data_IF_357194416949
#
_entry.id   IF_357194416949
#
_cell.length_a   1.000
_cell.length_b   1.000
_cell.length_c   1.000
_cell.angle_alpha   90.00
_cell.angle_beta   90.00
_cell.angle_gamma   90.00
#
_symmetry.space_group_name_H-M   'P 1'
#
loop_
_entity.id
_entity.type
_entity.pdbx_description
1 polymer ?
#
# COMPACT_ATOMS: atom_id res chain seq x y z
N UNK A 1 11.46 18.16 -17.28
CA UNK A 1 10.54 16.87 -16.67
C UNK A 1 9.64 16.72 -17.57
N UNK A 2 9.75 15.36 -18.29
CA UNK A 2 8.73 15.09 -19.24
C UNK A 2 7.32 14.52 -18.76
N UNK A 3 6.45 15.32 -19.32
CA UNK A 3 4.45 15.32 -18.45
C UNK A 3 3.90 14.66 -20.02
N UNK A 4 3.31 13.71 -18.72
CA UNK A 4 1.84 12.77 -20.04
C UNK A 4 0.61 13.32 -19.64
N UNK A 5 0.07 14.44 -19.62
CA UNK A 5 -0.69 14.79 -18.90
C UNK A 5 -2.14 13.78 -18.66
N UNK A 6 -2.47 13.45 -20.31
CA UNK A 6 -3.70 12.48 -20.29
C UNK A 6 -3.39 11.02 -18.88
N UNK A 7 -2.34 10.67 -19.04
CA UNK A 7 -1.79 9.64 -17.88
C UNK A 7 -1.32 10.18 -16.62
N UNK A 8 -1.72 11.01 -16.18
CA UNK A 8 -1.47 12.04 -15.01
C UNK A 8 0.26 11.26 -14.25
N UNK A 9 0.91 11.40 -15.06
CA UNK A 9 2.16 10.70 -14.80
C UNK A 9 3.80 11.52 -15.52
N UNK A 10 4.46 11.68 -14.44
CA UNK A 10 5.87 12.02 -15.62
C UNK A 10 7.03 11.49 -15.42
N UNK A 11 8.27 11.38 -16.22
CA UNK A 11 9.04 10.82 -16.09
C UNK A 11 9.99 11.74 -15.00
N UNK A 12 10.49 10.73 -14.04
CA UNK A 12 11.53 11.15 -13.24
C UNK A 12 12.65 11.83 -13.28
N UNK A 13 13.40 12.33 -12.51
CA UNK A 13 14.72 12.69 -12.41
C UNK A 13 15.20 11.97 -11.02
N UNK A 14 15.77 10.96 -11.19
CA UNK A 14 15.98 10.16 -9.85
C UNK A 14 17.26 10.22 -9.44
N UNK A 15 17.76 10.50 -8.09
CA UNK A 15 18.67 10.90 -7.39
C UNK A 15 19.31 9.51 -6.76
N UNK A 16 20.20 8.64 -7.53
CA UNK A 16 20.70 7.49 -6.58
C UNK A 16 21.89 7.66 -6.04
N UNK A 17 22.11 6.94 -5.05
CA UNK A 17 23.52 6.90 -4.70
C UNK A 17 24.77 6.87 -5.67
N UNK A 18 25.66 7.79 -4.92
CA UNK A 18 26.85 7.54 -5.54
C UNK A 18 28.03 6.45 -5.57
N UNK A 19 28.50 6.04 -6.53
CA UNK A 19 29.33 5.40 -6.59
C UNK A 19 30.50 4.81 -5.06
N UNK A 20 30.81 4.10 -4.64
CA UNK A 20 31.17 3.67 -3.37
C UNK A 20 30.23 3.87 -2.33
N UNK A 21 29.07 4.43 -2.63
CA UNK A 21 27.89 4.21 -1.33
C UNK A 21 27.76 2.48 -1.21
N UNK A 22 27.39 2.28 -0.10
CA UNK A 22 27.22 1.23 0.36
C UNK A 22 25.40 0.97 0.45
N UNK A 23 25.26 0.07 -0.87
CA UNK A 23 24.18 0.08 -0.92
C UNK A 23 23.20 -0.55 0.16
N UNK A 24 23.59 -1.52 0.98
CA UNK A 24 23.06 -2.61 1.78
C UNK A 24 22.92 -1.67 2.97
N UNK A 25 23.66 -0.39 3.46
CA UNK A 25 23.32 0.44 4.66
C UNK A 25 22.56 1.50 4.04
N UNK A 26 22.85 1.84 2.91
CA UNK A 26 21.92 2.86 2.12
C UNK A 26 20.67 2.34 2.69
N UNK A 27 20.25 1.67 1.66
CA UNK A 27 18.72 0.80 1.48
C UNK A 27 18.02 0.63 2.95
N UNK A 28 17.17 1.46 3.43
CA UNK A 28 16.65 0.58 4.85
C UNK A 28 14.63 0.80 4.53
N UNK A 29 14.31 -0.38 5.22
CA UNK A 29 12.59 -0.63 4.85
C UNK A 29 12.35 0.48 5.41
N UNK A 30 10.72 0.59 4.71
CA UNK A 30 9.61 1.73 4.67
C UNK A 30 9.28 1.96 6.34
N UNK A 31 9.38 3.48 6.83
CA UNK A 31 8.90 3.75 8.09
C UNK A 31 7.66 3.24 8.98
N UNK A 32 6.77 3.08 8.09
CA UNK A 32 5.90 2.78 8.84
C UNK A 32 5.43 1.49 8.92
N UNK A 33 6.84 0.41 9.06
CA UNK A 33 6.94 -0.94 8.99
C UNK A 33 7.49 -1.35 10.81
N UNK A 34 7.72 -2.16 10.91
CA UNK A 34 8.24 -2.61 12.75
C UNK A 34 7.59 -1.67 13.28
N UNK A 35 6.46 -1.19 13.41
CA UNK A 35 6.12 0.58 14.35
C UNK A 35 6.09 -0.03 15.81
N UNK A 36 5.95 -1.51 16.32
CA UNK A 36 6.09 -1.79 17.50
C UNK A 36 7.41 -2.46 18.50
N UNK A 37 8.32 -2.77 17.24
CA UNK A 37 9.33 -3.20 17.18
C UNK A 37 10.74 -2.24 17.08
N UNK A 38 11.15 -1.29 18.45
CA UNK A 38 12.21 -0.74 18.98
C UNK A 38 13.15 -1.11 18.67
N UNK A 39 13.70 -2.80 18.70
CA UNK A 39 14.94 -3.80 19.22
C UNK A 39 14.90 -3.86 17.27
N UNK A 40 14.34 -3.78 16.42
CA UNK A 40 14.25 -3.94 14.74
C UNK A 40 14.96 -2.48 14.37
N UNK A 41 14.55 -1.42 14.65
CA UNK A 41 14.98 0.24 14.56
C UNK A 41 16.21 -0.18 14.79
N UNK A 42 16.58 -0.85 16.39
CA UNK A 42 18.38 -0.43 16.77
C UNK A 42 19.25 -1.58 15.80
N UNK A 43 19.04 -2.40 15.42
CA UNK A 43 19.51 -3.13 14.87
C UNK A 43 19.95 -2.61 13.63
N UNK A 44 18.98 -2.04 12.95
CA UNK A 44 19.23 -0.81 11.96
C UNK A 44 19.74 0.26 12.14
N UNK A 45 19.91 1.01 13.16
CA UNK A 45 20.65 2.10 13.44
C UNK A 45 22.18 1.42 13.93
N UNK A 46 23.03 0.21 14.19
CA UNK A 46 23.73 -0.14 14.76
C UNK A 46 24.52 -0.45 13.34
N UNK A 47 23.58 -1.06 12.45
CA UNK A 47 24.07 -1.80 11.13
C UNK A 47 24.73 -0.28 10.22
N UNK A 48 24.09 0.72 9.94
CA UNK A 48 24.34 1.80 9.51
C UNK A 48 25.74 2.37 10.19
N UNK A 49 24.81 2.70 11.33
CA UNK A 49 26.41 3.58 12.31
C UNK A 49 26.81 4.90 11.49
N UNK A 50 27.52 5.11 11.35
CA UNK A 50 28.24 6.87 10.55
C UNK A 50 28.17 6.59 9.24
N UNK A 51 27.51 5.52 8.74
CA UNK A 51 27.75 5.51 7.14
C UNK A 51 25.89 6.24 6.36
N UNK A 52 26.56 6.65 5.41
CA UNK A 52 26.26 7.82 4.38
C UNK A 52 24.50 6.89 3.97
N UNK A 53 23.18 7.02 4.52
CA UNK A 53 21.94 6.35 4.87
C UNK A 53 20.28 6.79 4.27
N UNK A 54 19.97 6.04 3.67
CA UNK A 54 17.72 6.78 3.87
C UNK A 54 17.68 6.30 5.61
N UNK A 55 17.96 5.95 6.40
CA UNK A 55 17.75 6.03 7.71
C UNK A 55 17.70 7.47 8.64
N UNK A 56 18.96 8.23 7.81
CA UNK A 56 19.21 9.64 7.68
C UNK A 56 18.01 10.33 7.55
N UNK A 57 17.31 9.84 6.12
CA UNK A 57 16.24 10.83 5.32
C UNK A 57 15.00 10.27 6.28
N UNK A 58 14.85 9.69 7.03
CA UNK A 58 13.25 9.62 7.02
C UNK A 58 12.54 9.37 8.76
N UNK A 59 11.74 9.75 8.85
CA UNK A 59 11.40 9.64 10.69
C UNK A 59 10.32 7.98 10.94
N UNK A 60 11.13 6.72 11.29
CA UNK A 60 10.89 5.64 11.51
C UNK A 60 9.12 5.99 12.62
N UNK A 61 8.51 4.86 12.25
CA UNK A 61 6.76 5.77 13.21
C UNK A 61 7.01 5.12 14.51
N UNK A 62 7.66 4.17 14.90
CA UNK A 62 8.06 3.55 16.84
C UNK A 62 8.45 5.01 17.08
N UNK A 63 8.69 5.58 16.41
CA UNK A 63 9.41 7.15 17.38
C UNK A 63 8.31 8.30 17.18
N UNK A 64 7.49 7.83 17.23
CA UNK A 64 6.28 9.14 16.49
C UNK A 64 5.62 9.76 18.24
N UNK A 65 5.62 9.07 18.87
CA UNK A 65 5.63 9.15 20.11
C UNK A 65 6.57 10.13 21.05
N UNK A 66 7.88 9.65 20.41
CA UNK A 66 9.20 10.23 21.55
C UNK A 66 8.69 11.67 21.54
N UNK A 67 9.74 12.30 22.92
CA UNK A 67 9.41 13.41 23.31
C UNK A 67 10.26 14.50 22.55
N UNK A 68 11.61 13.65 21.07
CA UNK A 68 12.29 14.49 20.86
C UNK A 68 11.88 14.75 19.05
N UNK A 69 10.55 14.89 19.06
CA UNK A 69 9.91 15.01 17.76
C UNK A 69 10.52 15.99 16.71
N UNK A 70 10.32 17.14 17.10
CA UNK A 70 11.19 18.45 16.94
C UNK A 70 12.98 18.36 16.41
N UNK A 71 13.67 18.11 16.58
CA UNK A 71 14.87 17.67 17.02
C UNK A 71 15.23 16.78 15.93
N UNK A 72 14.42 15.58 15.90
CA UNK A 72 14.88 14.51 14.64
C UNK A 72 14.20 14.99 13.45
N UNK A 73 12.76 15.40 13.69
CA UNK A 73 12.97 16.08 12.05
C UNK A 73 13.79 16.90 11.60
N UNK A 74 14.79 17.96 12.35
CA UNK A 74 15.53 19.22 12.18
C UNK A 74 16.45 18.80 11.58
N UNK A 75 16.87 17.58 12.55
CA UNK A 75 18.05 16.44 11.97
C UNK A 75 17.78 15.79 10.68
N UNK A 76 16.80 15.15 10.21
CA UNK A 76 16.39 14.87 8.89
C UNK A 76 16.67 15.83 8.01
N UNK A 77 16.08 16.94 7.69
CA UNK A 77 16.10 18.13 6.85
C UNK A 77 17.24 18.81 6.53
N UNK A 78 18.02 18.43 7.90
CA UNK A 78 19.69 18.84 7.93
C UNK A 78 20.54 17.99 6.94
N UNK A 79 20.63 16.77 7.54
CA UNK A 79 21.24 15.78 6.76
C UNK A 79 20.72 15.38 4.83
N UNK A 80 19.37 15.72 4.99
CA UNK A 80 18.90 16.00 3.62
C UNK A 80 19.66 17.20 2.49
N UNK A 81 20.49 18.16 3.37
CA UNK A 81 20.81 18.88 2.64
C UNK A 81 22.43 19.02 2.44
N UNK A 82 22.90 18.31 3.85
CA UNK A 82 23.73 18.06 3.95
C UNK A 82 24.40 16.83 3.20
N UNK A 83 23.85 15.79 2.60
CA UNK A 83 23.52 14.83 1.47
C UNK A 83 23.87 15.43 -0.35
N UNK A 84 23.04 16.48 -0.59
CA UNK A 84 22.81 17.23 -1.41
C UNK A 84 24.24 18.11 -2.05
N UNK A 85 24.56 19.14 -0.72
CA UNK A 85 26.13 19.69 -1.05
C UNK A 85 26.87 18.86 -0.97
N UNK A 86 27.46 17.58 -0.36
CA UNK A 86 28.03 16.63 -0.37
C UNK A 86 28.27 15.67 -1.83
N UNK A 87 27.43 15.99 -2.53
CA UNK A 87 27.42 15.12 -3.90
C UNK A 87 27.26 13.73 -3.86
N UNK A 88 26.45 13.28 -2.79
CA UNK A 88 26.68 11.83 -2.26
C UNK A 88 25.51 11.03 -3.43
N UNK A 89 24.73 12.01 -4.25
CA UNK A 89 23.99 11.53 -5.62
C UNK A 89 24.41 11.68 -6.63
N UNK A 90 24.17 10.67 -7.64
CA UNK A 90 24.17 11.17 -9.05
C UNK A 90 22.65 11.26 -9.66
N UNK A 91 22.26 11.60 -10.70
CA UNK A 91 21.56 11.82 -11.09
C UNK A 91 21.15 10.66 -12.40
N UNK A 92 20.05 10.65 -12.46
CA UNK A 92 19.91 9.68 -13.74
C UNK A 92 18.50 9.85 -14.42
N UNK A 93 18.07 10.48 -15.80
CA UNK A 93 16.54 10.88 -15.93
C UNK A 93 16.05 9.40 -16.65
N UNK A 94 14.94 9.06 -16.41
CA UNK A 94 13.92 7.74 -17.24
C UNK A 94 13.13 7.30 -16.08
N UNK A 95 12.34 6.17 -16.53
CA UNK A 95 11.81 5.23 -16.12
C UNK A 95 12.64 4.01 -15.36
N UNK A 96 12.59 3.41 -13.85
CA UNK A 96 13.74 2.73 -13.52
C UNK A 96 12.56 1.69 -13.72
N UNK A 97 12.90 0.21 -14.01
CA UNK A 97 12.00 -0.96 -13.90
C UNK A 97 13.23 -1.46 -12.46
N UNK A 98 12.58 -2.34 -12.12
CA UNK A 98 12.65 -2.63 -10.38
C UNK A 98 12.24 -4.24 -10.45
N UNK A 99 13.33 -5.31 -10.07
CA UNK A 99 12.98 -6.53 -9.67
C UNK A 99 13.47 -6.63 -8.01
N UNK A 100 12.30 -7.26 -7.27
CA UNK A 100 12.41 -7.33 -5.55
C UNK A 100 12.09 -8.66 -5.54
N UNK A 101 12.96 -9.61 -4.68
CA UNK A 101 12.88 -10.73 -4.23
C UNK A 101 12.00 -10.87 -2.64
N UNK A 102 11.10 -11.87 -3.19
CA UNK A 102 9.95 -11.93 -2.15
C UNK A 102 10.13 -13.53 -2.09
N UNK A 103 9.41 -13.62 -0.66
CA UNK A 103 8.97 -15.47 -0.65
C UNK A 103 8.45 -16.05 -1.88
N UNK A 104 7.89 -15.33 -2.63
CA UNK A 104 6.96 -16.05 -3.65
C UNK A 104 7.60 -15.29 -4.96
N UNK A 105 9.00 -15.41 -4.99
CA UNK A 105 9.48 -14.79 -6.65
C UNK A 105 10.40 -13.12 -6.51
N UNK A 106 10.17 -12.77 -7.79
CA UNK A 106 10.37 -11.24 -8.51
C UNK A 106 9.40 -10.96 -8.12
N UNK A 107 9.04 -9.41 -7.21
CA UNK A 107 7.98 -8.63 -7.78
C UNK A 107 9.01 -7.57 -8.75
N UNK A 108 7.82 -7.16 -9.70
CA UNK A 108 8.54 -6.65 -10.92
C UNK A 108 7.38 -5.25 -10.68
N UNK A 109 8.60 -3.89 -10.78
CA UNK A 109 7.71 -2.37 -10.63
C UNK A 109 8.76 -1.76 -11.58
N UNK A 110 7.77 -0.41 -11.72
CA UNK A 110 8.36 0.48 -12.89
C UNK A 110 8.28 1.62 -11.49
N UNK A 111 8.98 2.46 -11.47
CA UNK A 111 9.40 3.75 -11.05
C UNK A 111 9.02 4.78 -11.79
N UNK A 112 8.09 5.53 -11.25
CA UNK A 112 8.07 6.65 -12.32
C UNK A 112 6.73 7.99 -11.59
N UNK A 113 7.06 9.06 -11.57
CA UNK A 113 6.19 10.23 -10.98
C UNK A 113 4.86 10.63 -11.18
N UNK A 114 3.82 10.37 -10.29
CA UNK A 114 2.27 10.68 -10.61
C UNK A 114 2.20 11.95 -10.05
N UNK A 115 1.26 12.22 -11.19
CA UNK A 115 0.56 14.09 -10.84
C UNK A 115 -0.76 13.75 -9.74
N UNK A 116 -0.03 14.81 -8.71
CA UNK A 116 -1.27 14.97 -7.63
C UNK A 116 -2.01 15.63 -7.55
N UNK A 117 -2.38 16.05 -8.86
CA UNK A 117 -3.85 16.73 -9.30
C UNK A 117 -4.46 15.74 -9.89
N UNK A 118 -4.23 14.99 -10.47
CA UNK A 118 -5.16 13.34 -10.78
C UNK A 118 -5.23 12.06 -9.50
N UNK A 119 -5.01 12.74 -8.09
CA UNK A 119 -5.14 11.57 -7.05
C UNK A 119 -6.14 12.47 -6.24
N UNK A 120 -7.40 11.89 -6.02
CA UNK A 120 -7.93 11.69 -4.74
C UNK A 120 -8.02 10.57 -3.97
N UNK A 121 -8.02 10.86 -2.62
CA UNK A 121 -8.11 9.69 -1.44
C UNK A 121 -9.11 9.70 -0.86
N UNK A 122 -10.51 10.47 -0.72
CA UNK A 122 -11.89 10.58 -0.81
C UNK A 122 -12.67 9.33 -1.03
N UNK A 123 -13.57 8.84 0.09
CA UNK A 123 -14.58 7.79 -0.29
C UNK A 123 -15.21 7.70 -2.02
N UNK A 124 -15.82 9.04 -2.39
CA UNK A 124 -16.09 9.18 -3.80
C UNK A 124 -15.37 9.81 -4.91
N UNK A 125 -13.90 9.14 -4.57
CA UNK A 125 -13.15 9.64 -5.98
C UNK A 125 -13.07 9.07 -7.18
N UNK A 126 -13.33 10.21 -8.37
CA UNK A 126 -13.57 9.31 -9.41
C UNK A 126 -12.03 9.59 -10.34
N UNK A 127 -11.41 10.19 -10.03
CA UNK A 127 -10.36 10.85 -10.54
C UNK A 127 -9.26 9.54 -11.20
N UNK A 128 -7.82 9.78 -11.69
CA UNK A 128 -7.22 8.45 -12.53
C UNK A 128 -6.69 7.78 -11.68
N UNK A 129 -6.09 8.03 -10.64
CA UNK A 129 -5.15 7.95 -9.04
C UNK A 129 -6.16 7.61 -7.99
N UNK A 130 -6.17 6.56 -7.16
CA UNK A 130 -7.71 6.62 -6.12
C UNK A 130 -6.35 5.91 -5.16
N UNK A 131 -7.25 5.61 -3.88
CA UNK A 131 -6.30 5.37 -2.64
C UNK A 131 -7.88 3.92 -2.60
N UNK A 132 -6.60 2.87 -2.08
CA UNK A 132 -7.78 1.59 -2.53
C UNK A 132 -8.26 1.52 -0.93
N UNK A 133 -8.09 1.90 0.09
CA UNK A 133 -8.13 1.94 1.35
C UNK A 133 -8.46 3.22 1.71
N UNK A 134 -9.48 3.29 2.85
CA UNK A 134 -9.52 4.96 3.94
C UNK A 134 -8.08 5.29 4.57
N UNK A 135 -7.68 6.56 4.13
CA UNK A 135 -6.59 7.39 4.40
C UNK A 135 -7.35 7.64 5.82
N UNK A 136 -6.72 7.38 6.67
CA UNK A 136 -6.47 7.79 8.46
C UNK A 136 -6.25 9.46 8.26
N UNK A 137 -7.11 10.20 8.44
CA UNK A 137 -7.41 12.16 8.57
C UNK A 137 -6.13 12.49 9.32
N UNK A 138 -6.30 11.13 10.56
CA UNK A 138 -5.70 12.27 12.11
C UNK A 138 -4.10 11.70 11.76
N UNK A 139 -4.21 10.77 11.51
CA UNK A 139 -2.09 10.45 10.71
C UNK A 139 -1.76 11.51 9.81
N UNK A 140 -2.81 11.89 9.02
CA UNK A 140 -1.74 13.24 7.93
C UNK A 140 -1.00 14.08 8.86
N UNK A 141 -1.65 14.72 9.53
CA UNK A 141 -0.97 16.32 9.96
C UNK A 141 0.36 15.95 10.68
N UNK A 142 0.72 14.84 11.67
CA UNK A 142 2.35 14.35 11.84
C UNK A 142 2.87 14.65 10.78
N UNK A 143 2.24 13.68 9.80
CA UNK A 143 3.74 13.21 8.95
C UNK A 143 3.58 14.63 7.43
N UNK A 144 2.59 15.17 7.73
CA UNK A 144 2.84 16.69 6.92
C UNK A 144 3.88 17.48 7.51
N UNK A 145 3.74 17.65 9.01
CA UNK A 145 5.60 18.28 9.77
C UNK A 145 6.59 17.83 9.37
N UNK A 146 6.64 16.80 9.43
CA UNK A 146 7.97 15.61 8.99
C UNK A 146 8.03 16.30 7.68
N UNK A 147 7.08 15.92 6.54
CA UNK A 147 7.91 16.29 4.97
C UNK A 147 7.61 17.71 4.51
N UNK A 148 7.24 18.69 5.59
CA UNK A 148 7.15 19.86 5.40
C UNK A 148 8.44 20.54 5.34
N UNK A 149 9.12 21.49 4.21
CA UNK A 149 10.55 21.61 3.86
C UNK A 149 11.40 20.81 4.02
N UNK A 150 11.21 19.49 3.88
CA UNK A 150 12.16 18.41 3.25
C UNK A 150 12.56 18.78 1.34
N UNK A 151 13.88 18.93 1.70
CA UNK A 151 14.45 18.86 0.27
C UNK A 151 14.78 17.82 -0.94
N UNK A 152 14.18 16.39 -0.55
CA UNK A 152 14.60 15.32 -0.60
C UNK A 152 13.40 14.90 -0.01
N UNK A 153 12.56 14.10 -1.47
CA UNK A 153 11.77 12.67 -1.21
C UNK A 153 12.66 11.54 -1.25
N UNK A 154 12.70 10.62 -0.27
CA UNK A 154 12.72 9.10 -0.56
C UNK A 154 10.85 8.28 -0.75
N UNK A 155 10.54 7.68 -1.65
CA UNK A 155 9.60 6.75 -1.49
C UNK A 155 9.14 5.54 -1.32
N UNK A 156 8.30 5.13 -0.38
CA UNK A 156 8.38 3.94 -0.51
C UNK A 156 6.80 3.04 -1.08
N UNK A 157 6.30 4.26 -1.81
CA UNK A 157 4.79 3.63 -2.29
C UNK A 157 4.75 3.08 -3.40
N UNK A 158 3.45 2.26 -2.98
CA UNK A 158 3.43 1.37 -4.35
C UNK A 158 1.94 1.60 -4.86
N UNK A 159 2.10 1.70 -6.45
CA UNK A 159 0.36 1.87 -7.16
C UNK A 159 0.15 0.80 -8.49
N UNK A 160 -0.61 -0.02 -7.93
CA UNK A 160 -0.89 -1.05 -8.68
C UNK A 160 -1.93 -0.72 -9.94
N UNK A 161 -1.66 -1.26 -10.91
CA UNK A 161 -2.36 -1.34 -12.10
C UNK A 161 -2.81 -2.53 -11.91
N UNK A 162 -4.45 -2.60 -12.98
CA UNK A 162 -4.56 -4.01 -13.50
C UNK A 162 -4.40 -3.96 -14.69
N UNK A 163 -3.72 -5.04 -14.97
CA UNK A 163 -2.59 -5.33 -16.23
C UNK A 163 -2.86 -6.53 -16.74
N UNK A 164 -3.84 -7.94 -16.43
CA UNK A 164 -3.34 -8.86 -16.52
C UNK A 164 -2.68 -9.59 -18.18
N UNK A 165 -2.82 -8.84 -19.11
CA UNK A 165 -1.68 -9.01 -20.55
C UNK A 165 -0.19 -8.58 -20.19
N UNK A 166 0.02 -7.96 -18.76
CA UNK A 166 0.85 -7.40 -18.89
C UNK A 166 1.72 -6.59 -19.75
N UNK A 167 0.85 -5.72 -20.08
CA UNK A 167 1.22 -4.66 -21.24
C UNK A 167 2.41 -3.66 -20.75
N UNK A 168 2.03 -3.38 -19.29
CA UNK A 168 2.77 -2.17 -19.00
C UNK A 168 4.60 -2.56 -18.17
N UNK A 169 4.05 -3.54 -18.03
CA UNK A 169 6.15 -3.84 -17.48
C UNK A 169 6.17 -4.84 -18.15
N UNK A 170 5.75 -5.93 -18.78
CA UNK A 170 5.92 -6.79 -19.66
C UNK A 170 7.14 -6.33 -20.36
N UNK A 171 7.19 -5.47 -20.84
CA UNK A 171 8.31 -4.64 -21.98
C UNK A 171 9.55 -4.36 -21.53
N UNK A 172 9.61 -3.78 -20.61
CA UNK A 172 11.09 -3.93 -19.72
C UNK A 172 11.29 -5.21 -18.61
N UNK A 173 10.41 -5.97 -17.96
CA UNK A 173 11.09 -7.56 -18.37
C UNK A 173 11.48 -8.25 -19.56
N UNK A 174 11.17 -8.25 -20.65
CA UNK A 174 11.27 -8.76 -21.80
C UNK A 174 12.83 -8.02 -22.42
N UNK A 175 12.84 -7.00 -22.52
CA UNK A 175 14.28 -6.34 -22.94
C UNK A 175 14.99 -6.31 -21.71
N UNK A 176 15.26 -6.66 -20.87
CA UNK A 176 15.84 -6.11 -19.49
C UNK A 176 17.56 -6.62 -19.60
N UNK A 177 18.23 -6.98 -20.61
CA UNK A 177 18.89 -7.85 -20.72
C UNK A 177 20.24 -6.43 -21.87
N UNK A 178 18.81 -5.52 -22.66
CA UNK A 178 19.13 -4.40 -22.98
C UNK A 178 19.54 -3.28 -22.08
N UNK A 179 18.95 -3.27 -21.21
CA UNK A 179 18.90 -2.31 -20.34
C UNK A 179 20.11 -1.60 -19.69
N UNK A 180 20.20 -0.57 -19.44
CA UNK A 180 21.64 -0.22 -18.11
C UNK A 180 21.12 -0.54 -16.92
N UNK A 181 21.67 -1.70 -16.39
CA UNK A 181 21.13 -1.71 -14.63
C UNK A 181 22.07 -0.76 -14.33
N UNK A 182 21.48 -0.08 -13.18
CA UNK A 182 21.51 0.61 -11.96
C UNK A 182 22.21 0.11 -10.83
N UNK A 183 21.55 -0.96 -10.20
CA UNK A 183 21.93 -1.19 -9.04
C UNK A 183 21.61 -2.68 -9.04
N UNK A 184 22.17 -3.64 -7.92
CA UNK A 184 22.00 -5.26 -7.92
C UNK A 184 22.79 -5.66 -6.59
N UNK A 185 21.80 -5.85 -5.56
CA UNK A 185 22.38 -5.97 -4.46
C UNK A 185 21.55 -6.36 -3.38
N UNK A 186 21.93 -7.20 -1.88
CA UNK A 186 21.14 -7.93 -1.31
C UNK A 186 20.69 -6.61 -0.06
N UNK A 187 19.23 -7.02 0.19
CA UNK A 187 19.04 -5.84 1.40
C UNK A 187 19.73 -5.64 2.79
N UNK A 188 19.81 -5.09 3.73
CA UNK A 188 19.59 -5.41 5.24
C UNK A 188 18.88 -6.07 6.36
N UNK A 189 19.60 -7.15 6.87
CA UNK A 189 18.48 -7.60 7.70
C UNK A 189 17.94 -8.84 6.39
N UNK A 190 18.24 -9.71 5.94
CA UNK A 190 18.06 -10.86 5.30
C UNK A 190 16.30 -10.40 4.26
N UNK A 191 16.29 -9.27 4.30
CA UNK A 191 15.18 -8.66 3.03
C UNK A 191 15.01 -9.22 1.89
N UNK A 192 16.09 -10.07 1.16
CA UNK A 192 15.97 -10.46 -0.02
C UNK A 192 17.03 -9.73 -0.59
N UNK A 193 17.03 -9.15 -1.88
CA UNK A 193 18.00 -8.87 -3.14
C UNK A 193 16.90 -7.81 -3.72
N UNK A 194 17.30 -6.47 -4.70
CA UNK A 194 16.79 -5.95 -5.62
C UNK A 194 17.62 -5.23 -6.28
N UNK A 195 16.95 -5.21 -8.13
CA UNK A 195 17.56 -5.12 -8.73
C UNK A 195 17.24 -3.68 -10.08
N UNK A 196 18.03 -2.83 -10.39
CA UNK A 196 16.91 -1.58 -10.76
C UNK A 196 17.71 -1.25 -12.40
N UNK A 197 16.82 -1.10 -13.60
CA UNK A 197 17.51 -0.93 -14.58
C UNK A 197 16.78 0.01 -15.41
N UNK A 198 17.62 1.35 -15.93
CA UNK A 198 17.24 2.29 -16.76
C UNK A 198 16.40 1.86 -17.96
N UNK A 199 15.08 2.33 -18.24
CA UNK A 199 14.75 2.12 -19.27
C UNK A 199 15.04 3.33 -20.23
N UNK A 200 16.82 2.68 -20.83
CA UNK A 200 17.75 4.23 -21.52
C UNK A 200 16.94 3.78 -23.06
N UNK A 201 15.94 2.58 -23.25
CA UNK A 201 15.89 2.62 -24.86
C UNK A 201 14.53 3.06 -25.30
N UNK A 202 14.38 4.25 -26.09
CA UNK A 202 13.24 4.54 -26.37
C UNK A 202 12.08 3.95 -27.01
N UNK A 203 12.58 2.91 -27.46
CA UNK A 203 11.26 1.89 -28.10
C UNK A 203 11.01 1.00 -27.07
N UNK A 204 11.21 0.66 -25.68
CA UNK A 204 10.75 -0.03 -24.71
C UNK A 204 10.14 0.94 -23.59
N UNK A 205 10.62 2.53 -23.62
CA UNK A 205 9.58 3.35 -23.25
C UNK A 205 8.42 3.62 -24.24
N UNK A 206 8.45 3.40 -24.97
CA UNK A 206 6.95 3.83 -26.15
C UNK A 206 6.34 2.66 -26.01
N UNK A 207 6.28 1.29 -25.92
CA UNK A 207 5.90 0.59 -25.62
C UNK A 207 5.36 0.55 -24.22
N UNK A 208 5.75 0.98 -23.28
CA UNK A 208 5.17 0.84 -21.32
C UNK A 208 4.20 1.57 -21.81
N UNK A 209 4.77 2.86 -22.25
CA UNK A 209 3.47 3.93 -22.39
C UNK A 209 2.18 3.85 -23.11
N UNK A 210 2.40 2.76 -24.19
CA UNK A 210 1.66 2.55 -25.36
C UNK A 210 0.35 1.43 -24.33
N UNK A 211 1.01 0.71 -23.79
CA UNK A 211 0.43 0.25 -22.43
C UNK A 211 -0.69 0.83 -21.42
N UNK A 212 0.10 1.68 -20.80
CA UNK A 212 -0.37 2.24 -19.99
C UNK A 212 -1.68 3.68 -20.84
N UNK A 213 -1.50 3.80 -21.95
CA UNK A 213 -2.55 4.31 -22.51
C UNK A 213 -3.68 3.32 -23.23
N UNK A 214 -3.42 2.18 -23.15
CA UNK A 214 -4.61 1.27 -23.80
C UNK A 214 -5.06 1.10 -22.04
N UNK A 215 -4.68 1.26 -21.47
CA UNK A 215 -5.68 0.61 -19.93
C UNK A 215 -5.75 1.92 -19.54
N UNK A 216 -5.79 3.10 -19.65
CA UNK A 216 -6.75 4.67 -19.67
C UNK A 216 -7.58 4.86 -20.05
N UNK A 217 -7.81 3.90 -21.90
CA UNK A 217 -8.77 4.16 -22.75
C UNK A 217 -10.44 3.77 -21.84
N UNK A 218 -11.24 4.99 -22.22
CA UNK A 218 -12.34 4.83 -21.92
C UNK A 218 -13.10 3.78 -21.86
N UNK A 219 -13.22 3.00 -23.82
CA UNK A 219 -14.11 2.49 -24.07
C UNK A 219 -13.34 1.04 -23.41
N UNK A 220 -12.24 0.49 -23.52
CA UNK A 220 -11.79 -0.50 -22.72
C UNK A 220 -12.02 -0.46 -21.56
N UNK A 221 -11.59 0.24 -20.46
CA UNK A 221 -11.83 0.57 -19.18
C UNK A 221 -13.47 -0.05 -18.86
N UNK A 222 -13.97 0.59 -19.55
CA UNK A 222 -15.93 0.72 -19.30
C UNK A 222 -15.87 -0.77 -19.43
N UNK A 223 -15.69 -1.73 -21.16
CA UNK A 223 -15.88 -2.56 -21.11
C UNK A 223 -15.52 -4.02 -20.29
N UNK A 224 -14.08 -3.54 -19.84
CA UNK A 224 -13.59 -4.43 -18.89
C UNK A 224 -14.39 -4.37 -17.61
N UNK A 225 -14.80 -3.53 -17.37
CA UNK A 225 -15.44 -3.99 -16.02
C UNK A 225 -17.06 -3.73 -15.94
N UNK A 226 -17.67 -3.78 -17.00
CA UNK A 226 -18.74 -3.89 -17.34
C UNK A 226 -19.64 -2.59 -16.99
N UNK A 227 -19.38 -1.34 -17.31
CA UNK A 227 -19.70 -0.25 -16.75
C UNK A 227 -20.17 1.11 -17.62
N UNK A 228 -21.57 1.80 -17.03
CA UNK A 228 -21.90 2.65 -17.94
C UNK A 228 -20.47 3.83 -19.13
N UNK A 229 -21.15 4.38 -20.21
CA UNK A 229 -20.35 5.17 -20.53
C UNK A 229 -19.90 5.97 -20.02
N UNK A 230 -20.38 6.68 -18.91
CA UNK A 230 -20.16 7.91 -18.44
C UNK A 230 -19.00 7.53 -17.40
N UNK A 231 -18.95 6.87 -16.65
CA UNK A 231 -17.69 6.12 -16.08
C UNK A 231 -16.59 6.29 -16.10
N UNK A 232 -15.32 6.94 -15.21
CA UNK A 232 -14.33 7.44 -15.17
C UNK A 232 -13.21 6.44 -15.27
N UNK A 233 -12.08 6.16 -15.88
CA UNK A 233 -11.03 5.71 -15.33
C UNK A 233 -11.00 6.04 -14.59
N UNK A 234 -10.39 4.60 -13.89
CA UNK A 234 -9.10 4.21 -12.72
C UNK A 234 -7.91 3.52 -13.62
N UNK A 235 -6.63 3.81 -13.79
CA UNK A 235 -5.70 3.47 -13.85
C UNK A 235 -4.90 2.95 -12.91
N UNK A 236 -4.97 3.73 -11.73
CA UNK A 236 -3.42 4.00 -10.89
C UNK A 236 -4.52 3.30 -9.17
N UNK A 237 -4.42 2.72 -8.91
CA UNK A 237 -4.59 2.32 -7.35
C UNK A 237 -3.61 2.11 -5.93
N UNK A 238 -3.39 2.74 -5.45
CA UNK A 238 -2.65 2.86 -3.94
C UNK A 238 -3.08 1.50 -3.49
N UNK A 239 -1.59 1.09 -3.50
CA UNK A 239 -1.73 -0.27 -3.21
C UNK A 239 -1.16 -0.35 -1.34
N UNK A 240 -0.25 0.38 -1.57
CA UNK A 240 0.89 0.87 -0.11
C UNK A 240 1.16 2.08 -0.05
N UNK A 241 2.06 2.55 1.43
CA UNK A 241 1.83 3.79 1.45
C UNK A 241 0.49 5.00 1.14
N UNK A 242 -0.53 4.85 1.41
CA UNK A 242 -1.75 5.34 1.48
C UNK A 242 -1.66 6.89 2.21
N UNK A 243 -0.92 7.34 3.36
CA UNK A 243 -0.21 8.20 3.41
C UNK A 243 0.46 8.62 3.69
N UNK A 244 1.25 8.44 2.86
CA UNK A 244 2.45 8.70 2.30
C UNK A 244 2.22 9.59 1.03
N UNK A 245 1.12 8.61 -0.03
CA UNK A 245 0.77 9.89 -1.09
C UNK A 245 -0.24 10.87 -0.95
N UNK A 246 -1.30 10.87 -0.16
CA UNK A 246 -1.99 11.78 1.18
C UNK A 246 -1.36 12.77 1.27
N UNK A 247 0.25 12.76 2.21
CA UNK A 247 0.73 13.43 2.45
C UNK A 247 1.61 14.65 1.83
N UNK A 248 1.53 14.31 0.65
CA UNK A 248 2.26 14.77 -0.50
C UNK A 248 1.39 15.64 -1.30
N UNK A 249 0.10 14.67 -1.01
CA UNK A 249 -1.16 15.71 -1.94
C UNK A 249 -1.03 17.05 -1.07
N UNK A 250 -1.15 16.48 0.49
CA UNK A 250 -1.73 17.67 1.22
C UNK A 250 -0.68 18.74 1.06
N UNK A 251 0.66 18.62 0.89
CA UNK A 251 1.80 19.59 0.57
C UNK A 251 1.62 20.18 -0.71
N UNK A 252 1.03 19.30 -1.75
CA UNK A 252 0.93 19.82 -2.82
C UNK A 252 0.28 21.25 -3.00
N UNK A 253 -1.25 20.70 -2.60
CA UNK A 253 -2.61 21.60 -2.43
C UNK A 253 -1.97 22.42 -1.47
N UNK A 254 -1.40 22.81 -0.21
CA UNK A 254 -0.81 23.89 0.79
C UNK A 254 0.20 24.49 -0.57
N UNK A 255 0.92 24.79 -1.12
CA UNK A 255 1.73 25.05 -2.04
C UNK A 255 1.29 25.89 -3.29
N UNK A 256 0.02 24.83 -3.81
CA UNK A 256 -0.63 25.06 -4.66
C UNK A 256 -1.64 26.39 -4.54
N UNK A 257 -2.12 26.55 -3.57
CA UNK A 257 -2.85 28.23 -3.10
C UNK A 257 -1.91 29.13 -2.78
N UNK A 258 -0.14 29.30 -2.68
CA UNK A 258 0.75 30.05 -2.41
C UNK A 258 1.27 30.04 -3.94
N UNK A 259 1.44 29.46 -4.96
CA UNK A 259 1.99 29.77 -6.32
C UNK A 259 1.01 30.37 -7.13
N UNK A 260 0.69 31.34 -7.73
CA UNK A 260 0.13 31.71 -8.59
C UNK A 260 0.48 31.74 -9.94
N UNK A 261 1.81 31.55 -10.20
CA UNK A 261 2.28 31.44 -11.57
C UNK A 261 2.10 29.91 -12.09
N UNK A 262 1.01 29.78 -13.33
CA UNK A 262 0.64 28.60 -14.06
C UNK A 262 1.70 27.82 -14.29
N UNK A 263 3.12 28.34 -15.03
CA UNK A 263 4.09 27.59 -15.18
C UNK A 263 4.45 26.89 -13.88
N UNK A 264 4.98 27.62 -13.05
CA UNK A 264 5.42 27.10 -11.62
C UNK A 264 4.48 25.73 -11.26
N UNK A 265 3.42 25.99 -11.14
CA UNK A 265 2.81 25.29 -10.74
C UNK A 265 2.78 23.82 -11.82
N UNK A 266 2.56 23.86 -13.13
CA UNK A 266 2.74 22.98 -13.85
C UNK A 266 4.21 22.18 -13.68
N UNK A 267 5.16 22.84 -13.27
CA UNK A 267 6.44 22.41 -13.65
C UNK A 267 7.13 22.02 -11.74
N UNK A 268 6.31 22.23 -10.68
CA UNK A 268 6.58 21.91 -9.50
C UNK A 268 6.67 20.54 -9.37
N UNK A 269 7.84 20.27 -8.83
CA UNK A 269 8.48 19.42 -8.44
C UNK A 269 7.73 18.65 -7.16
N UNK A 270 6.70 19.10 -6.80
CA UNK A 270 6.24 18.76 -5.19
C UNK A 270 4.58 18.52 -6.05
N UNK A 271 4.15 18.80 -7.25
CA UNK A 271 3.06 18.39 -7.66
C UNK A 271 3.10 17.23 -8.24
N UNK A 272 4.36 16.67 -8.34
CA UNK A 272 4.54 15.11 -8.83
C UNK A 272 5.10 13.94 -7.27
N UNK A 273 4.94 12.91 -7.42
CA UNK A 273 5.28 12.12 -6.41
C UNK A 273 5.81 11.02 -7.24
N UNK A 274 7.45 10.50 -6.75
CA UNK A 274 8.20 9.66 -7.35
C UNK A 274 7.32 7.92 -6.49
N UNK A 275 7.27 7.27 -7.84
CA UNK A 275 6.09 6.24 -7.14
C UNK A 275 6.50 4.54 -7.71
N UNK A 276 6.86 3.32 -6.83
CA UNK A 276 6.78 2.03 -7.30
C UNK A 276 5.43 1.65 -8.02
N UNK A 277 5.36 1.64 -9.63
CA UNK A 277 4.01 0.79 -9.72
C UNK A 277 4.25 -0.64 -10.25
N UNK A 278 3.37 -1.44 -9.89
CA UNK A 278 3.15 -2.76 -9.71
C UNK A 278 2.09 -3.42 -10.90
N UNK A 279 2.24 -4.66 -10.87
CA UNK A 279 0.84 -5.04 -12.07
C UNK A 279 0.27 -5.78 -10.77
N UNK A 280 -1.05 -5.51 -10.30
CA UNK A 280 -1.64 -6.33 -9.71
C UNK A 280 -1.70 -7.90 -9.83
N UNK A 281 -1.32 -8.32 -11.33
CA UNK A 281 -1.48 -9.89 -11.65
C UNK A 281 0.24 -10.41 -11.49
N UNK A 282 1.11 -9.86 -10.99
CA UNK A 282 2.33 -10.36 -11.10
C UNK A 282 2.32 -11.40 -9.67
N UNK A 283 2.79 -12.07 -10.08
CA UNK A 283 2.49 -13.90 -9.33
C UNK A 283 3.07 -13.75 -7.82
N UNK A 284 4.17 -13.09 -7.83
CA UNK A 284 5.07 -12.72 -6.47
C UNK A 284 4.15 -11.71 -5.54
N UNK A 285 2.99 -11.05 -5.81
CA UNK A 285 2.08 -10.06 -5.04
C UNK A 285 1.02 -11.17 -4.06
N UNK A 286 1.38 -11.52 -3.59
CA UNK A 286 0.50 -12.05 -2.48
C UNK A 286 -0.54 -11.51 -1.91
N UNK A 287 -2.33 -11.55 -2.04
CA UNK A 287 -2.79 -10.86 -0.45
C UNK A 287 -3.05 -12.08 0.03
N UNK A 288 -2.85 -11.76 1.61
CA UNK A 288 -3.35 -12.19 2.56
C UNK A 288 -4.27 -12.10 3.31
N UNK A 289 -5.60 -12.62 3.94
CA UNK A 289 -6.28 -12.02 4.76
C UNK A 289 -6.07 -11.03 6.05
N UNK A 290 -6.16 -9.92 6.23
CA UNK A 290 -6.65 -9.81 7.92
C UNK A 290 -7.67 -10.35 8.51
N UNK A 291 -7.60 -11.45 9.81
CA UNK A 291 -8.14 -11.53 10.44
C UNK A 291 -8.89 -10.60 11.97
N UNK A 292 -10.01 -10.46 12.40
CA UNK A 292 -10.33 -10.11 13.51
C UNK A 292 -10.50 -11.04 14.86
N UNK A 293 -9.95 -9.99 15.58
CA UNK A 293 -10.79 -10.80 17.17
C UNK A 293 -11.43 -9.55 17.97
N UNK A 294 -12.72 -9.70 18.57
CA UNK A 294 -12.96 -9.10 19.20
C UNK A 294 -12.70 -9.44 20.77
N UNK A 295 -12.30 -8.28 21.48
CA UNK A 295 -12.33 -8.56 22.95
C UNK A 295 -13.21 -8.09 23.78
N UNK A 296 -13.47 -8.67 24.78
CA UNK A 296 -14.28 -8.34 26.46
C UNK A 296 -15.23 -8.29 25.85
N UNK A 297 -16.16 -9.22 25.01
CA UNK A 297 -17.62 -9.33 24.88
C UNK A 297 -18.29 -9.63 25.63
N UNK A 298 -19.58 -8.96 26.34
CA UNK A 298 -19.76 -8.55 27.46
C UNK A 298 -21.27 -9.83 27.34
N UNK A 299 -21.65 -10.05 26.09
CA UNK A 299 -23.02 -11.29 25.94
C UNK A 299 -21.93 -12.50 24.77
N UNK A 300 -20.97 -12.81 25.05
CA UNK A 300 -20.53 -13.73 23.76
C UNK A 300 -21.38 -15.22 23.14
N UNK A 301 -22.70 -15.07 23.92
CA UNK A 301 -23.62 -16.14 23.85
C UNK A 301 -24.83 -15.90 23.12
N UNK A 302 -25.22 -14.15 23.18
CA UNK A 302 -25.35 -13.83 22.36
C UNK A 302 -25.29 -13.39 20.70
N UNK A 303 -24.32 -13.27 20.83
CA UNK A 303 -23.31 -12.67 19.24
C UNK A 303 -24.19 -13.35 18.22
N UNK A 304 -24.29 -14.53 17.69
CA UNK A 304 -25.05 -15.06 16.85
C UNK A 304 -26.57 -14.55 16.59
N UNK A 305 -27.10 -14.17 17.63
CA UNK A 305 -28.50 -13.64 17.87
C UNK A 305 -28.26 -12.32 17.38
N UNK A 306 -27.61 -11.52 17.55
CA UNK A 306 -26.87 -9.54 17.55
C UNK A 306 -26.67 -9.49 16.15
N UNK A 307 -25.99 -10.85 15.53
CA UNK A 307 -25.18 -10.86 14.16
C UNK A 307 -26.92 -10.95 13.38
N UNK A 308 -27.78 -11.91 13.53
CA UNK A 308 -28.91 -12.11 12.64
C UNK A 308 -29.87 -10.79 12.98
N UNK A 309 -30.24 -9.96 14.31
CA UNK A 309 -30.41 -8.92 13.95
C UNK A 309 -30.25 -7.42 13.32
N UNK A 310 -28.93 -7.80 13.40
CA UNK A 310 -28.17 -6.50 12.32
C UNK A 310 -28.73 -6.80 10.90
N UNK A 311 -28.55 -8.38 10.39
CA UNK A 311 -28.32 -8.50 9.22
C UNK A 311 -30.10 -8.43 8.61
N UNK A 312 -31.02 -8.16 9.64
CA UNK A 312 -32.20 -9.05 9.27
C UNK A 312 -32.79 -10.09 9.07
N UNK A 313 -32.07 -10.92 9.50
CA UNK A 313 -32.19 -12.63 9.30
C UNK A 313 -31.83 -12.41 7.91
N UNK A 314 -30.83 -12.52 7.21
CA UNK A 314 -30.52 -12.73 6.11
C UNK A 314 -28.54 -13.52 5.87
N UNK A 315 -28.46 -14.08 7.40
CA UNK A 315 -27.28 -14.73 7.57
C UNK A 315 -27.49 -16.36 7.37
N UNK A 316 -26.78 -17.00 7.70
CA UNK A 316 -26.91 -18.66 8.17
C UNK A 316 -25.52 -18.81 8.88
N UNK A 317 -25.72 -19.54 9.70
CA UNK A 317 -24.95 -20.29 10.51
C UNK A 317 -25.00 -21.30 10.52
N UNK A 318 -23.58 -21.92 10.28
CA UNK A 318 -23.33 -23.43 10.67
C UNK A 318 -21.86 -23.76 11.11
N UNK A 319 -22.41 -24.72 12.23
CA UNK A 319 -21.10 -25.16 13.31
C UNK A 319 -20.65 -26.04 12.09
N UNK A 320 -19.03 -26.37 12.90
CA UNK A 320 -18.19 -27.08 11.89
C UNK A 320 -17.19 -27.94 13.29
N UNK A 321 -16.42 -28.66 12.82
CA UNK A 321 -16.05 -29.84 14.00
C UNK A 321 -14.74 -29.21 14.31
N UNK A 322 -13.92 -28.35 13.25
CA UNK A 322 -12.83 -28.17 13.58
C UNK A 322 -12.39 -26.84 13.23
N UNK A 323 -11.46 -26.03 13.38
CA UNK A 323 -10.62 -25.13 12.65
C UNK A 323 -10.35 -24.91 10.88
N UNK A 324 -9.95 -26.48 10.83
CA UNK A 324 -9.78 -26.21 9.75
C UNK A 324 -11.19 -26.62 8.58
N UNK A 325 -12.24 -27.20 8.88
CA UNK A 325 -13.83 -27.70 8.26
C UNK A 325 -14.23 -26.08 7.85
N UNK A 326 -13.87 -25.44 9.12
CA UNK A 326 -14.33 -24.06 9.34
C UNK A 326 -13.83 -23.16 7.73
N UNK A 327 -12.74 -23.46 8.00
CA UNK A 327 -11.35 -22.82 6.85
C UNK A 327 -11.59 -23.02 5.70
N UNK A 328 -11.76 -24.57 5.36
CA UNK A 328 -12.11 -25.11 4.11
C UNK A 328 -13.81 -24.32 3.58
N UNK A 329 -14.56 -24.36 4.53
CA UNK A 329 -16.33 -24.03 3.86
C UNK A 329 -15.84 -22.36 3.59
N UNK A 330 -14.88 -21.42 4.26
CA UNK A 330 -14.83 -20.22 3.73
C UNK A 330 -14.16 -19.88 2.73
N UNK A 331 -12.84 -20.90 2.41
CA UNK A 331 -11.85 -21.01 1.31
C UNK A 331 -12.58 -21.19 0.27
N UNK A 332 -13.51 -22.09 0.48
CA UNK A 332 -14.14 -22.67 -1.10
C UNK A 332 -15.11 -22.24 -1.14
N UNK A 333 -15.60 -21.01 -0.55
CA UNK A 333 -16.74 -20.39 -1.16
C UNK A 333 -16.64 -20.03 -2.94
N UNK A 334 -18.10 -20.12 -3.60
CA UNK A 334 -18.01 -19.79 -4.89
C UNK A 334 -17.76 -18.50 -5.40
N UNK A 335 -17.93 -17.90 -6.08
CA UNK A 335 -17.97 -16.64 -7.28
C UNK A 335 -19.40 -16.14 -6.38
N UNK A 336 -18.65 -14.32 -5.87
CA UNK A 336 -20.29 -13.49 -5.07
C UNK A 336 -20.72 -14.43 -4.09
N UNK A 337 -20.02 -15.49 -3.34
CA UNK A 337 -20.55 -15.85 -1.91
C UNK A 337 -19.76 -15.34 -0.92
N UNK A 338 -20.63 -14.67 -0.09
CA UNK A 338 -19.73 -14.13 1.16
C UNK A 338 -20.07 -15.38 2.52
N UNK A 339 -19.06 -15.51 2.96
CA UNK A 339 -18.40 -16.44 3.83
C UNK A 339 -17.06 -16.09 4.83
N UNK A 340 -17.93 -15.37 5.87
CA UNK A 340 -16.61 -15.66 7.40
C UNK A 340 -16.61 -16.60 8.26
N UNK A 341 -15.63 -16.96 8.91
CA UNK A 341 -15.70 -18.06 9.84
C UNK A 341 -15.91 -17.28 11.41
N UNK A 342 -16.56 -17.56 12.72
CA UNK A 342 -16.51 -16.94 13.41
C UNK A 342 -15.75 -18.33 14.96
N UNK A 343 -15.42 -17.98 15.63
CA UNK A 343 -14.52 -18.57 16.68
C UNK A 343 -14.68 -18.25 18.35
N UNK A 344 -15.28 -19.09 18.50
CA UNK A 344 -15.47 -18.81 20.23
C UNK A 344 -15.33 -20.13 21.23
N UNK A 345 -13.54 -19.60 21.72
CA UNK A 345 -12.96 -20.61 22.24
C UNK A 345 -12.92 -21.85 21.54
N UNK A 346 -13.58 -23.55 21.68
CA UNK A 346 -13.38 -24.19 21.28
C UNK A 346 -14.68 -24.18 19.69
N UNK A 347 -15.25 -23.69 19.97
CA UNK A 347 -16.32 -23.37 18.71
C UNK A 347 -16.02 -22.72 17.50
N UNK A 348 -16.43 -23.44 16.24
CA UNK A 348 -16.06 -22.93 15.03
C UNK A 348 -18.01 -22.68 14.35
N UNK A 349 -18.18 -21.39 13.44
CA UNK A 349 -19.04 -21.05 13.02
C UNK A 349 -18.95 -20.89 11.77
N UNK A 350 -19.08 -20.96 10.54
CA UNK A 350 -19.29 -19.98 9.50
C UNK A 350 -20.51 -19.31 9.48
N UNK A 351 -20.61 -18.06 8.84
CA UNK A 351 -21.12 -17.23 8.54
C UNK A 351 -21.68 -16.59 6.92
N UNK A 352 -22.55 -17.22 6.21
CA UNK A 352 -23.04 -16.93 5.01
C UNK A 352 -24.10 -15.64 5.14
N UNK A 353 -23.43 -14.64 4.58
CA UNK A 353 -24.26 -13.71 4.25
C UNK A 353 -25.27 -13.41 3.02
N UNK A 354 -26.86 -13.91 3.14
CA UNK A 354 -27.50 -14.07 2.22
C UNK A 354 -27.71 -13.10 0.98
N UNK A 355 -28.10 -11.79 1.38
CA UNK A 355 -27.65 -10.49 0.59
C UNK A 355 -27.00 -9.58 0.79
N UNK A 356 -25.91 -9.44 0.95
CA UNK A 356 -24.91 -8.62 1.14
C UNK A 356 -24.85 -7.42 0.67
N UNK A 357 -24.38 -6.09 1.43
CA UNK A 357 -25.11 -4.83 0.25
C UNK A 357 -23.70 -4.18 0.10
N UNK A 358 -22.20 -5.13 0.33
CA UNK A 358 -21.10 -4.83 -0.33
C UNK A 358 -20.09 -5.82 -0.76
N UNK A 359 -19.22 -5.44 -1.62
CA UNK A 359 -18.86 -6.70 -2.98
C UNK A 359 -17.90 -7.94 -1.76
N UNK A 360 -17.50 -7.33 -0.69
CA UNK A 360 -16.64 -8.34 0.16
C UNK A 360 -17.25 -9.03 1.45
N UNK A 361 -16.66 -10.05 1.55
CA UNK A 361 -17.20 -10.68 3.23
C UNK A 361 -16.33 -9.93 4.04
N UNK A 362 -15.36 -9.26 4.02
CA UNK A 362 -15.01 -8.45 5.23
C UNK A 362 -15.37 -7.19 5.01
N UNK A 363 -15.90 -6.43 4.33
CA UNK A 363 -16.63 -5.16 4.63
C UNK A 363 -18.41 -5.67 5.04
N UNK A 364 -19.44 -6.64 4.62
CA UNK A 364 -20.22 -7.20 5.40
C UNK A 364 -19.90 -7.19 6.66
N UNK A 365 -19.12 -8.22 6.95
CA UNK A 365 -18.85 -8.70 8.68
C UNK A 365 -18.37 -7.09 9.37
N UNK A 366 -17.28 -6.28 8.60
CA UNK A 366 -16.65 -4.97 8.84
C UNK A 366 -18.05 -3.77 9.88
N UNK A 367 -19.13 -4.11 9.02
CA UNK A 367 -19.98 -3.26 9.42
C UNK A 367 -20.89 -3.60 10.54
N UNK A 368 -20.71 -4.80 10.40
CA UNK A 368 -21.32 -5.32 12.19
C UNK A 368 -20.61 -4.97 13.45
N UNK A 369 -19.21 -5.55 12.90
CA UNK A 369 -17.86 -5.17 13.95
C UNK A 369 -18.19 -3.71 14.28
N UNK A 370 -18.03 -3.21 13.54
CA UNK A 370 -18.42 -1.25 13.66
C UNK A 370 -19.27 -0.65 14.66
N UNK A 371 -20.66 -1.37 14.36
CA UNK A 371 -21.81 -1.56 14.97
C UNK A 371 -21.73 -1.77 16.60
N UNK A 372 -21.22 -3.02 16.59
CA UNK A 372 -20.99 -3.06 17.92
C UNK A 372 -20.23 -2.66 18.91
N UNK A 373 -18.95 -2.25 18.55
CA UNK A 373 -18.05 -1.31 19.29
C UNK A 373 -19.10 -0.05 19.45
N UNK A 374 -19.41 -0.06 18.45
CA UNK A 374 -20.23 1.70 18.68
C UNK A 374 -21.44 1.78 19.72
N UNK A 375 -22.04 0.74 20.19
CA UNK A 375 -22.86 0.05 21.65
C UNK A 375 -21.75 0.19 22.82
N UNK A 376 -20.46 -0.13 22.55
CA UNK A 376 -19.34 -0.74 23.74
C UNK A 376 -19.87 -2.33 24.37
N UNK A 377 -20.15 -2.66 23.39
CA UNK A 377 -20.87 -4.40 23.31
C UNK A 377 -18.96 -5.54 23.81
N UNK A 378 -18.31 -4.66 23.23
CA UNK A 378 -17.14 -5.46 23.65
C UNK A 378 -16.14 -4.15 23.52
N UNK A 379 -15.07 -4.64 24.36
CA UNK A 379 -13.86 -3.60 25.04
C UNK A 379 -12.64 -3.08 23.66
N UNK A 380 -12.61 -3.67 22.78
CA UNK A 380 -12.38 -3.37 21.82
C UNK A 380 -11.96 -4.78 20.37
N UNK A 381 -11.07 -3.77 19.09
CA UNK A 381 -10.94 -5.33 18.56
C UNK A 381 -9.41 -4.66 17.65
N UNK A 382 -8.74 -6.47 16.70
CA UNK A 382 -7.73 -6.03 16.58
C UNK A 382 -7.90 -7.03 15.51
N UNK A 383 -6.64 -6.47 14.87
CA UNK A 383 -6.13 -7.19 13.22
C UNK A 383 -5.33 -7.76 13.10
N UNK A 384 -5.33 -9.08 13.06
CA UNK A 384 -4.62 -10.36 13.47
C UNK A 384 -4.37 -11.26 11.73
N UNK A 385 -3.06 -11.25 11.62
CA UNK A 385 -2.08 -11.50 10.73
C UNK A 385 -1.72 -12.97 11.21
N UNK A 386 -2.02 -13.89 10.34
CA UNK A 386 -2.18 -15.64 10.31
C UNK A 386 -2.91 -16.48 11.05
N UNK A 387 -3.69 -17.52 11.00
CA UNK A 387 -4.26 -18.65 11.59
C UNK A 387 -4.01 -18.47 13.03
N UNK A 388 -2.76 -18.98 12.70
CA UNK A 388 -2.01 -19.17 14.68
C UNK A 388 -2.48 -17.81 15.54
N UNK A 389 -2.19 -16.77 15.34
CA UNK A 389 -2.62 -15.37 16.17
C UNK A 389 -3.66 -15.65 16.26
N UNK A 390 -4.91 -15.91 15.12
CA UNK A 390 -6.02 -16.10 15.34
C UNK A 390 -6.42 -16.96 16.34
N UNK A 391 -6.29 -18.06 16.55
CA UNK A 391 -6.83 -19.20 17.19
C UNK A 391 -6.47 -18.85 18.23
N UNK A 392 -4.67 -18.32 18.79
CA UNK A 392 -4.15 -18.13 20.05
C UNK A 392 -5.28 -16.76 21.00
N UNK A 393 -5.77 -15.70 19.86
CA UNK A 393 -6.07 -15.17 21.04
C UNK A 393 -7.90 -15.21 21.38
N UNK A 394 -8.35 -15.80 20.39
CA UNK A 394 -9.17 -16.26 20.14
C UNK A 394 -9.96 -17.41 21.19
N UNK A 395 -8.75 -17.97 21.88
CA UNK A 395 -9.13 -18.84 22.51
C UNK A 395 -8.24 -18.85 23.72
N UNK A 396 -7.74 -17.68 24.25
CA UNK A 396 -7.05 -16.86 25.19
C UNK A 396 -7.91 -16.85 26.29
N UNK A 397 -9.15 -16.19 25.92
CA UNK A 397 -10.06 -15.35 27.12
C UNK A 397 -11.80 -16.32 26.55
N UNK A 398 -12.83 -16.28 27.05
CA UNK A 398 -13.69 -16.48 26.66
C UNK A 398 -14.62 -15.66 26.12
N UNK A 399 -14.65 -14.41 26.42
CA UNK A 399 -15.16 -13.38 25.94
C UNK A 399 -14.13 -12.84 24.54
N UNK A 400 -12.94 -13.33 23.93
CA UNK A 400 -12.63 -13.44 22.78
C UNK A 400 -13.38 -14.25 22.00
N UNK A 401 -13.25 -13.09 21.02
CA UNK A 401 -14.07 -13.65 19.61
C UNK A 401 -12.94 -13.48 18.37
N UNK A 402 -13.04 -14.96 17.94
CA UNK A 402 -12.00 -14.86 16.35
C UNK A 402 -13.13 -14.35 15.18
N UNK A 403 -12.52 -14.04 14.32
CA UNK A 403 -13.34 -13.79 12.59
C UNK A 403 -12.38 -14.73 11.67
N UNK A 404 -12.41 -15.29 11.24
CA UNK A 404 -11.32 -15.82 10.24
C UNK A 404 -12.51 -15.47 8.80
N UNK A 405 -11.53 -14.77 8.09
CA UNK A 405 -11.81 -13.94 6.22
C UNK A 405 -11.02 -14.69 5.63
N UNK A 406 -11.64 -14.99 4.68
CA UNK A 406 -11.25 -15.29 3.36
C UNK A 406 -10.21 -14.47 2.58
N UNK A 407 -9.18 -14.79 2.63
CA UNK A 407 -8.34 -13.77 1.44
C UNK A 407 -9.35 -13.69 -0.23
N UNK A 408 -8.70 -11.72 -0.11
CA UNK A 408 -9.23 -11.32 -1.34
C UNK A 408 -8.94 -11.45 -2.79
N UNK A 409 -10.07 -12.27 -3.47
CA UNK A 409 -9.02 -12.11 -4.92
C UNK A 409 -8.38 -10.78 -5.36
N UNK A 410 -7.17 -10.92 -6.09
CA UNK A 410 -6.86 -9.86 -6.95
C UNK A 410 -8.34 -9.01 -7.91
N UNK A 411 -8.51 -10.41 -8.41
CA UNK A 411 -9.43 -9.55 -9.45
C UNK A 411 -10.81 -8.70 -8.59
N UNK A 412 -10.73 -8.86 -7.36
CA UNK A 412 -12.08 -8.13 -7.02
C UNK A 412 -11.74 -6.33 -6.56
N UNK A 413 -10.05 -6.26 -6.65
CA UNK A 413 -9.69 -4.84 -6.00
C UNK A 413 -10.31 -3.67 -6.76
N UNK A 414 -9.92 -4.15 -8.17
CA UNK A 414 -10.20 -3.16 -9.13
C UNK A 414 -11.98 -2.53 -8.97
N UNK A 415 -12.74 -3.53 -9.41
CA UNK A 415 -14.24 -3.75 -9.39
C UNK A 415 -14.60 -3.15 -8.23
N UNK A 416 -14.10 -3.86 -6.81
CA UNK A 416 -14.02 -3.14 -5.36
C UNK A 416 -13.93 -1.12 -5.32
N UNK A 417 -13.10 -0.92 -5.70
CA UNK A 417 -12.75 0.45 -5.60
C UNK A 417 -13.42 1.41 -6.79
N UNK A 418 -13.80 0.81 -8.32
CA UNK A 418 -14.82 1.58 -8.84
C UNK A 418 -16.26 1.88 -8.46
N UNK A 419 -16.37 0.52 -7.90
CA UNK A 419 -18.34 0.76 -7.39
C UNK A 419 -18.47 0.98 -5.75
N UNK A 420 -17.67 0.45 -5.01
CA UNK A 420 -17.61 0.99 -3.78
C UNK A 420 -16.84 1.93 -2.99
N UNK A 421 -15.70 2.50 -4.22
CA UNK A 421 -15.12 3.61 -3.27
C UNK A 421 -13.48 3.14 -2.80
N UNK A 422 -13.74 3.29 -2.04
CA UNK A 422 -12.33 2.68 -0.68
C UNK A 422 -12.41 1.17 -0.09
N UNK A 423 -12.00 0.50 0.32
CA UNK A 423 -11.96 -0.79 0.73
C UNK A 423 -12.26 -0.48 2.35
N UNK A 424 -12.78 -1.24 3.62
CA UNK A 424 -12.60 -1.50 4.43
C UNK A 424 -11.43 -1.29 4.87
N UNK A 425 -10.31 -1.01 5.86
CA UNK A 425 -9.25 -0.61 6.68
C UNK A 425 -9.07 -2.40 7.14
N UNK A 426 -7.98 -2.17 6.61
CA UNK A 426 -6.97 -3.77 6.48
C UNK A 426 -7.49 -4.63 6.25
N UNK A 427 -8.42 -4.95 4.68
CA UNK A 427 -8.81 -5.18 4.16
C UNK A 427 -7.97 -6.97 3.65
N UNK A 428 -6.78 -6.22 3.56
CA UNK A 428 -6.14 -7.50 2.95
C UNK A 428 -4.51 -6.82 3.35
N UNK A 429 -3.26 -7.95 3.42
CA UNK A 429 -2.17 -7.84 3.48
C UNK A 429 -1.46 -7.97 2.14
N UNK A 430 -0.20 -7.02 2.03
CA UNK A 430 0.74 -7.61 0.53
C UNK A 430 1.49 -7.91 0.90
N UNK A 431 1.94 -9.42 0.69
CA UNK A 431 2.99 -9.69 1.27
C UNK A 431 3.85 -9.68 2.80
N UNK A 432 4.95 -10.38 2.85
CA UNK A 432 5.32 -10.01 4.32
C UNK A 432 6.14 -9.23 5.28
N UNK A 433 6.19 -8.28 5.98
CA UNK A 433 6.63 -7.32 6.45
C UNK A 433 8.37 -6.73 6.26
N UNK A 434 9.41 -8.06 5.57
CA UNK A 434 10.49 -7.58 5.10
C UNK A 434 10.12 -7.42 3.63
N UNK A 435 9.49 -7.83 2.81
CA UNK A 435 9.04 -7.78 1.69
C UNK A 435 8.63 -6.44 1.34
N UNK A 436 8.49 -5.44 2.14
CA UNK A 436 8.32 -3.90 1.88
C UNK A 436 8.90 -3.35 1.00
N UNK A 437 8.56 -1.80 0.91
CA UNK A 437 9.41 -1.61 -0.15
C UNK A 437 10.68 -0.57 0.88
N UNK A 438 11.79 -0.53 0.41
CA UNK A 438 13.15 0.10 0.72
C UNK A 438 13.35 1.21 -0.07
N UNK A 439 13.96 1.96 0.91
CA UNK A 439 13.79 3.43 0.66
C UNK A 439 15.41 3.54 -0.09
N UNK A 440 15.67 3.75 -1.61
CA UNK A 440 16.74 3.33 -2.76
C UNK A 440 16.83 4.55 -3.10
N UNK A 441 15.75 4.94 -3.91
CA UNK A 441 15.72 5.85 -5.21
C UNK A 441 15.35 7.64 -4.53
N UNK A 442 15.54 8.43 -4.80
CA UNK A 442 15.72 10.02 -3.97
C UNK A 442 14.67 10.72 -4.99
N UNK A 443 14.22 11.82 -4.77
CA UNK A 443 13.77 12.55 -5.92
C UNK A 443 14.00 14.41 -5.19
N UNK A 444 14.64 15.03 -5.50
CA UNK A 444 14.61 16.54 -5.22
C UNK A 444 13.40 16.88 -5.23
N UNK A 445 12.80 18.25 -4.12
CA UNK A 445 11.60 18.93 -4.52
C UNK A 445 11.85 19.87 -4.62
N UNK A 446 12.97 21.03 -4.43
CA UNK A 446 13.23 21.85 -4.36
C UNK A 446 14.07 22.03 -5.33
N UNK A 447 14.46 22.95 -6.27
CA UNK A 447 15.62 23.80 -7.24
C UNK A 447 16.69 24.23 -6.58
#
# INVERSE_FOLDING_TARGET
MKIFNSLALSIPEILLPSEGIDLKKWAVIACDQYTSEPEYWQKVEAMVGNSPSTLHLIYPEVYLNAPDKEDRISRIQATMKDYLQKGIFRSVSGLVYVERETAHGWRKGLLLCLDLDNYDYNPRASSLIRSTEGTILERIPPRVKIREGAVLEVPHIMILIDDSHNLVIGPATDHKNELKKLYDFELMLDSGRIRGFLVDRPAVEKMILDGLFKLADHKEFQKKYNLPDSAPPLLFAVGDGNHSLATAKTIWEKTKTRLQNPEELQNSPLRYALVEVVNLHDDSLVFEPIHRVLFGVQEPQNLEKEIDEFFKGKVEFRKHRSYEELKTEVNSRKELEQISGMIRGITFTSIRFLKPEHNLSVASLQSFLDHYLKKKAAAGIDYVHGDQSLLTLSQKQTDNIGFYLPAMDKDELFPTVILDGVLPRKTFSMGEAWEKRFYLEARRLMG
#
